data_IF_998077530703
#
_entry.id   IF_998077530703
#
_cell.length_a   1.000
_cell.length_b   1.000
_cell.length_c   1.000
_cell.angle_alpha   90.00
_cell.angle_beta   90.00
_cell.angle_gamma   90.00
#
_symmetry.space_group_name_H-M   'P 1'
#
loop_
_entity.id
_entity.type
_entity.pdbx_description
1 polymer ?
#
# COMPACT_ATOMS: atom_id res chain seq x y z
N UNK A 1 5.24 18.79 -6.18
CA UNK A 1 6.22 17.74 -6.60
C UNK A 1 6.42 16.92 -5.48
N UNK A 2 6.71 17.10 -4.48
CA UNK A 2 6.82 16.38 -3.15
C UNK A 2 6.00 15.28 -2.85
N UNK A 3 4.53 15.75 -3.27
CA UNK A 3 3.33 14.09 -3.66
C UNK A 3 3.77 13.21 -4.33
N UNK A 4 3.92 13.62 -5.79
CA UNK A 4 4.12 12.60 -7.04
C UNK A 4 5.43 11.98 -6.33
N UNK A 5 6.75 12.11 -5.93
CA UNK A 5 7.63 11.45 -5.23
C UNK A 5 7.23 10.86 -4.21
N UNK A 6 6.82 11.00 -3.36
CA UNK A 6 6.37 10.32 -1.94
C UNK A 6 5.26 9.02 -2.94
N UNK A 7 4.39 9.21 -3.31
CA UNK A 7 3.74 8.62 -4.32
C UNK A 7 4.17 7.61 -5.28
N UNK A 8 5.12 7.85 -5.78
CA UNK A 8 5.85 7.18 -7.10
C UNK A 8 7.11 5.90 -6.21
N UNK A 9 7.57 6.69 -5.33
CA UNK A 9 8.06 5.70 -4.58
C UNK A 9 7.59 4.39 -3.45
N UNK A 10 6.22 5.03 -2.59
CA UNK A 10 5.50 3.89 -2.38
C UNK A 10 5.03 2.89 -3.51
N UNK A 11 4.64 3.24 -4.53
CA UNK A 11 4.07 2.56 -5.43
C UNK A 11 5.26 1.44 -5.76
N UNK A 12 6.41 1.94 -6.07
CA UNK A 12 7.87 0.77 -6.12
C UNK A 12 7.64 0.00 -4.89
N UNK A 13 7.85 0.27 -4.05
CA UNK A 13 7.79 -0.43 -2.40
C UNK A 13 6.70 -1.73 -2.81
N UNK A 14 5.09 -1.07 -2.71
CA UNK A 14 4.24 -1.85 -3.60
C UNK A 14 4.52 -3.14 -4.10
N UNK A 15 4.87 -2.84 -5.34
CA UNK A 15 4.81 -3.15 -6.53
C UNK A 15 6.06 -4.56 -6.50
N UNK A 16 6.98 -3.51 -5.58
CA UNK A 16 8.09 -4.73 -5.48
C UNK A 16 8.07 -5.29 -4.67
N UNK A 17 7.13 -5.91 -3.26
CA UNK A 17 7.17 -6.76 -2.13
C UNK A 17 6.10 -7.56 -2.36
N UNK A 18 4.92 -6.99 -3.45
CA UNK A 18 3.78 -7.84 -4.04
C UNK A 18 4.03 -8.66 -5.01
N UNK A 19 5.15 -8.22 -5.55
CA UNK A 19 6.23 -9.03 -6.58
C UNK A 19 6.47 -10.34 -6.21
N UNK A 20 7.27 -10.04 -5.01
CA UNK A 20 8.09 -10.67 -3.92
C UNK A 20 7.10 -11.82 -3.76
N UNK A 21 5.68 -11.47 -3.10
CA UNK A 21 5.12 -12.81 -2.96
C UNK A 21 4.40 -13.31 -3.38
N UNK A 22 3.99 -12.87 -5.46
CA UNK A 22 3.53 -14.13 -5.83
C UNK A 22 4.47 -14.66 -6.04
N UNK A 23 6.03 -14.64 -6.56
CA UNK A 23 7.25 -15.46 -6.75
C UNK A 23 7.14 -16.82 -6.20
N UNK A 24 6.93 -16.42 -4.36
CA UNK A 24 6.75 -17.53 -3.37
C UNK A 24 5.99 -18.19 -3.62
N UNK A 25 4.95 -17.98 -4.09
CA UNK A 25 3.36 -18.33 -4.30
C UNK A 25 3.23 -19.53 -5.48
N UNK A 26 3.41 -18.85 -6.66
CA UNK A 26 3.84 -19.62 -7.75
C UNK A 26 4.78 -19.37 -9.01
N UNK A 27 5.59 -19.18 -8.20
CA UNK A 27 7.28 -19.59 -8.63
C UNK A 27 7.72 -18.53 -9.90
N UNK A 28 8.62 -18.47 -10.76
CA UNK A 28 9.18 -17.11 -11.81
C UNK A 28 8.13 -17.28 -13.11
N UNK A 29 7.32 -18.51 -13.55
CA UNK A 29 6.71 -18.69 -14.60
C UNK A 29 6.11 -17.68 -15.39
N UNK A 30 5.35 -16.85 -14.44
CA UNK A 30 4.23 -15.84 -15.45
C UNK A 30 4.72 -14.11 -14.48
N UNK A 31 6.33 -14.19 -14.00
CA UNK A 31 6.55 -13.13 -13.92
C UNK A 31 5.67 -11.36 -13.81
N UNK A 32 5.84 -11.34 -15.52
CA UNK A 32 5.83 -10.63 -16.35
C UNK A 32 3.91 -10.22 -16.46
N UNK A 33 3.16 -11.15 -16.50
CA UNK A 33 2.00 -11.05 -16.59
C UNK A 33 1.44 -10.81 -15.19
N UNK A 34 2.38 -10.98 -14.11
CA UNK A 34 1.87 -10.83 -12.73
C UNK A 34 1.94 -9.50 -12.65
N UNK A 35 3.07 -8.69 -12.94
CA UNK A 35 3.99 -7.54 -12.50
C UNK A 35 2.50 -6.56 -13.72
N UNK A 36 2.33 -6.58 -14.61
CA UNK A 36 1.37 -5.96 -15.57
C UNK A 36 -0.48 -6.23 -14.64
N UNK A 37 -0.30 -7.26 -14.27
CA UNK A 37 -1.56 -7.20 -13.43
C UNK A 37 -1.51 -5.89 -12.18
N UNK A 38 -0.73 -6.39 -11.66
CA UNK A 38 -0.16 -5.39 -10.20
C UNK A 38 -0.10 -4.00 -10.30
N UNK A 39 0.46 -3.19 -11.51
CA UNK A 39 0.65 -2.42 -12.16
C UNK A 39 -0.86 -1.43 -12.46
N UNK A 40 -1.48 -2.33 -13.00
CA UNK A 40 -3.30 -2.18 -13.02
C UNK A 40 -4.44 -2.02 -11.84
N UNK A 41 -3.43 -2.64 -10.65
CA UNK A 41 -4.49 -2.75 -9.52
C UNK A 41 -4.07 -2.12 -8.24
N UNK A 42 -3.07 -2.12 -8.36
CA UNK A 42 -2.12 -1.83 -6.87
C UNK A 42 -2.15 0.07 -7.26
N UNK A 43 -1.83 0.16 -8.52
CA UNK A 43 -1.74 1.97 -8.82
C UNK A 43 -3.12 2.79 -7.72
N UNK A 44 -4.33 2.85 -8.67
CA UNK A 44 -5.04 3.41 -8.10
C UNK A 44 -5.63 2.86 -6.98
N UNK A 45 -5.09 1.69 -6.11
CA UNK A 45 -5.10 1.57 -4.44
C UNK A 45 -3.93 2.86 -3.68
N UNK A 46 -2.44 2.52 -4.34
CA UNK A 46 -2.00 3.28 -3.84
C UNK A 46 -2.17 4.80 -4.40
N UNK A 47 -2.63 5.20 -5.08
CA UNK A 47 -2.68 6.77 -5.22
C UNK A 47 -4.35 7.19 -4.10
N UNK A 48 -5.36 6.59 -4.19
CA UNK A 48 -6.41 6.42 -3.54
C UNK A 48 -5.61 6.79 -1.63
N UNK A 49 -4.73 5.78 -1.17
CA UNK A 49 -4.16 5.76 0.13
C UNK A 49 -3.09 6.51 -0.04
N UNK A 50 -2.51 6.96 -0.76
CA UNK A 50 -1.47 8.62 -0.75
C UNK A 50 -2.15 9.71 -0.93
N UNK A 51 -3.44 9.93 -1.20
CA UNK A 51 -4.52 11.07 -1.34
C UNK A 51 -5.39 11.30 0.17
N UNK A 52 -5.28 9.97 1.08
CA UNK A 52 -6.01 10.24 2.68
C UNK A 52 -4.81 10.55 2.84
N UNK A 53 -3.79 9.93 3.14
CA UNK A 53 -2.64 10.50 4.14
C UNK A 53 -2.20 11.70 3.18
N UNK A 54 -2.38 12.88 1.79
CA UNK A 54 -1.80 14.00 2.22
C UNK A 54 -2.84 14.41 2.84
N UNK A 55 -4.22 14.13 2.57
CA UNK A 55 -5.24 15.35 3.55
C UNK A 55 -4.69 15.26 5.44
N UNK A 56 -4.16 13.91 5.93
CA UNK A 56 -4.04 13.63 7.14
C UNK A 56 -2.73 14.78 7.26
N UNK A 57 -1.69 14.56 6.77
CA UNK A 57 -0.47 15.06 7.38
C UNK A 57 -0.76 16.59 6.98
N UNK A 58 -1.84 17.33 6.15
CA UNK A 58 -2.18 18.77 6.36
C UNK A 58 -2.84 18.81 7.52
N UNK A 59 -3.12 18.47 8.28
CA UNK A 59 -4.12 18.15 9.55
C UNK A 59 -3.08 18.02 10.80
N UNK A 60 -2.21 16.94 10.54
CA UNK A 60 -1.81 16.20 11.48
C UNK A 60 -0.50 15.54 11.40
N UNK A 61 0.94 15.46 11.97
CA UNK A 61 1.73 14.57 11.51
C UNK A 61 2.21 13.43 12.31
N UNK A 62 1.47 12.84 13.14
CA UNK A 62 1.41 12.10 13.93
C UNK A 62 1.82 10.34 13.11
N UNK A 63 2.95 10.17 12.68
CA UNK A 63 3.94 8.66 11.94
C UNK A 63 2.92 7.76 12.51
N UNK A 64 2.46 7.54 13.66
CA UNK A 64 1.96 6.27 14.58
C UNK A 64 0.79 6.24 13.98
N UNK A 65 -0.35 7.02 13.70
CA UNK A 65 -1.87 7.44 13.18
C UNK A 65 -1.53 7.25 11.48
N UNK A 66 -0.73 7.48 10.88
CA UNK A 66 -0.06 7.07 9.62
C UNK A 66 -0.09 5.96 9.14
N UNK A 67 0.85 4.76 10.35
CA UNK A 67 1.15 3.33 10.11
C UNK A 67 -0.28 2.75 10.33
N UNK A 68 -1.47 3.53 11.69
CA UNK A 68 -2.42 2.81 11.42
C UNK A 68 -3.56 3.05 10.59
N UNK A 69 -3.32 4.26 9.85
CA UNK A 69 -4.28 3.95 8.68
C UNK A 69 -3.71 3.69 7.59
N UNK A 70 -2.61 3.40 7.52
CA UNK A 70 -1.93 2.48 6.34
C UNK A 70 -2.56 0.62 6.66
N UNK A 71 -2.55 0.27 8.29
CA UNK A 71 -2.69 -0.78 8.59
C UNK A 71 -4.33 -1.17 8.24
N UNK A 72 -5.21 -0.17 8.50
CA UNK A 72 -6.57 -0.34 8.35
C UNK A 72 -6.82 -0.64 6.57
N UNK A 73 -6.09 0.69 5.64
CA UNK A 73 -6.51 0.31 4.74
C UNK A 73 -5.80 -0.93 3.72
N UNK A 74 -5.02 -1.85 4.43
CA UNK A 74 -4.52 -2.94 3.64
C UNK A 74 -5.11 -3.57 4.04
N UNK A 75 -5.89 -3.95 5.30
CA UNK A 75 -7.03 -4.70 5.59
C UNK A 75 -8.66 -4.59 5.10
N UNK A 76 -8.72 -3.27 5.21
CA UNK A 76 -9.86 -3.47 3.84
C UNK A 76 -9.99 -3.89 2.65
N UNK A 77 -8.61 -3.50 1.59
CA UNK A 77 -8.03 -4.00 0.49
C UNK A 77 -8.47 -5.88 0.42
N UNK A 78 -7.90 -6.10 1.59
CA UNK A 78 -7.84 -7.43 1.85
C UNK A 78 -9.29 -8.19 1.49
N UNK A 79 -9.90 -7.33 2.76
CA UNK A 79 -11.40 -7.57 2.59
C UNK A 79 -12.01 -7.78 1.17
N UNK A 80 -11.86 -6.79 0.27
CA UNK A 80 -12.77 -6.36 -0.56
C UNK A 80 -12.19 -7.29 -1.86
N UNK A 81 -11.06 -8.13 -2.17
CA UNK A 81 -10.48 -8.64 -2.93
C UNK A 81 -10.23 -9.79 -2.44
N UNK A 82 -11.41 -10.19 -1.33
CA UNK A 82 -11.46 -11.56 -0.99
C UNK A 82 -12.53 -12.15 -1.35
N UNK A 83 -12.35 -12.26 -2.82
CA UNK A 83 -14.03 -12.78 -3.46
C UNK A 83 -14.38 -14.02 -3.62
N UNK A 84 -13.37 -15.09 -2.85
CA UNK A 84 -14.40 -16.48 -2.44
C UNK A 84 -13.46 -17.64 -1.32
N UNK A 85 -12.66 -17.31 -0.30
CA UNK A 85 -12.15 -17.95 0.23
C UNK A 85 -12.74 -17.73 1.82
N UNK A 86 -13.60 -19.35 1.80
CA UNK A 86 -14.19 -19.78 3.26
C UNK A 86 -12.75 -20.42 4.55
N UNK A 87 -11.77 -19.69 3.94
CA UNK A 87 -10.63 -20.20 4.98
C UNK A 87 -10.01 -18.74 5.63
N UNK A 88 -10.72 -18.66 7.37
CA UNK A 88 -10.44 -17.96 8.20
C UNK A 88 -8.81 -18.01 8.67
N UNK A 89 -7.61 -17.72 7.62
CA UNK A 89 -6.60 -17.74 7.75
C UNK A 89 -6.32 -16.01 8.32
N UNK A 90 -6.66 -15.29 8.92
CA UNK A 90 -6.34 -14.00 9.82
C UNK A 90 -4.63 -13.53 9.00
N UNK A 91 -3.97 -14.53 9.05
CA UNK A 91 -2.46 -14.22 8.28
C UNK A 91 -2.73 -13.37 7.05
N UNK A 92 -3.89 -13.82 6.14
CA UNK A 92 -4.22 -13.34 4.89
C UNK A 92 -4.45 -11.71 4.60
N UNK A 93 -5.00 -11.91 5.65
CA UNK A 93 -5.47 -9.80 5.56
C UNK A 93 -4.42 -9.48 6.56
N UNK A 94 -3.32 -9.82 7.52
CA UNK A 94 -2.86 -9.12 8.57
C UNK A 94 -1.55 -8.83 7.66
N UNK A 95 -1.40 -9.37 6.73
CA UNK A 95 -0.25 -9.73 5.85
C UNK A 95 -0.29 -8.51 5.16
N UNK A 96 -1.14 -7.83 4.42
CA UNK A 96 -1.13 -6.64 3.41
C UNK A 96 -1.49 -5.41 4.51
N UNK A 97 -2.14 -5.56 5.54
CA UNK A 97 -2.00 -4.68 6.24
C UNK A 97 -0.78 -3.67 6.88
N UNK A 98 0.47 -4.87 7.25
CA UNK A 98 1.55 -4.96 7.31
C UNK A 98 2.46 -3.87 6.53
N UNK A 99 2.25 -4.29 5.11
CA UNK A 99 2.60 -3.81 3.51
C UNK A 99 2.43 -2.32 3.46
N UNK A 100 0.55 -2.37 3.80
CA UNK A 100 0.43 -0.96 3.41
C UNK A 100 0.36 0.18 4.85
N UNK A 101 0.91 -0.82 6.30
CA UNK A 101 1.35 0.17 6.99
C UNK A 101 2.72 0.84 6.30
N UNK A 102 3.93 0.14 6.24
CA UNK A 102 5.34 0.25 6.11
C UNK A 102 5.25 1.51 5.00
N UNK A 103 4.23 1.42 3.81
CA UNK A 103 4.65 1.76 2.77
C UNK A 103 4.15 3.52 3.27
N UNK A 104 2.45 3.58 3.74
CA UNK A 104 2.46 4.46 4.54
C UNK A 104 3.37 5.29 5.21
N UNK A 105 3.74 4.62 5.66
CA UNK A 105 5.22 5.63 6.85
C UNK A 105 6.35 5.99 5.43
N UNK A 106 6.47 5.24 4.89
CA UNK A 106 7.57 5.94 3.30
C UNK A 106 6.69 6.87 3.33
N UNK A 107 6.24 6.90 2.43
CA UNK A 107 5.19 8.59 2.05
C UNK A 107 5.40 9.35 2.79
N UNK A 108 5.00 9.57 4.11
CA UNK A 108 5.09 10.38 4.93
C UNK A 108 6.41 10.61 5.25
N UNK A 109 7.33 9.81 5.15
CA UNK A 109 8.85 10.40 5.95
C UNK A 109 9.29 11.35 4.02
N UNK A 110 8.84 10.98 2.80
CA UNK A 110 9.53 11.54 1.84
C UNK A 110 8.55 12.80 1.85
N UNK A 111 7.51 13.06 2.10
CA UNK A 111 6.39 13.93 1.68
C UNK A 111 6.67 14.95 2.79
N UNK A 112 6.76 14.82 3.94
CA UNK A 112 7.19 15.56 5.29
C UNK A 112 5.51 16.52 5.14
N UNK A 113 5.77 17.04 6.81
CA UNK A 113 4.59 17.72 6.77
C UNK A 113 3.89 18.98 5.87
N UNK A 114 3.00 19.02 5.41
CA UNK A 114 2.55 19.66 4.68
C UNK A 114 2.21 21.22 5.42
N UNK A 115 2.58 22.01 5.04
CA UNK A 115 2.19 23.53 5.49
C UNK A 115 0.82 24.20 4.42
N UNK A 116 -0.35 24.56 5.18
CA UNK A 116 -1.04 25.02 4.40
C UNK A 116 -0.88 26.53 4.29
N UNK A 117 -0.37 27.19 3.48
CA UNK A 117 -0.33 28.53 3.48
C UNK A 117 -1.91 28.86 2.81
#
# INVERSE_FOLDING_TARGET
MKFLKAYFVSLFYYIFLFSLLLIIQHGMKEIIAMIVYQLIYVTPMVLLLSGILESYLKTNDNKLVVVFIGFLYGLAISIIFDGTTSGTDVFVYILPGCIFSIGALIFTIIRGKVEVH
#
